data_IF_549465978491
#
_entry.id   IF_549465978491
#
_cell.length_a   1.000
_cell.length_b   1.000
_cell.length_c   1.000
_cell.angle_alpha   90.00
_cell.angle_beta   90.00
_cell.angle_gamma   90.00
#
_symmetry.space_group_name_H-M   'P 1'
#
loop_
_entity.id
_entity.type
_entity.pdbx_description
1 polymer ?
#
# COMPACT_ATOMS: atom_id res chain seq x y z
N UNK A 1 -5.87 1.99 -16.16
CA UNK A 1 -4.65 2.59 -15.78
C UNK A 1 -3.72 1.61 -14.96
N UNK A 2 -2.25 1.19 -15.26
CA UNK A 2 -1.58 -0.05 -14.30
C UNK A 2 -1.14 0.56 -12.84
N UNK A 3 -2.29 1.50 -12.34
CA UNK A 3 -2.06 1.81 -10.96
C UNK A 3 -1.64 0.41 -9.76
N UNK A 4 -2.65 -0.63 -9.83
CA UNK A 4 -2.14 -1.70 -9.32
C UNK A 4 -1.05 -2.23 -9.17
N UNK A 5 0.10 -2.53 -10.31
CA UNK A 5 1.12 -2.52 -10.48
C UNK A 5 1.88 -1.39 -10.08
N UNK A 6 1.74 -0.35 -10.03
CA UNK A 6 2.34 1.05 -9.49
C UNK A 6 2.89 0.90 -7.69
N UNK A 7 1.60 0.24 -7.42
CA UNK A 7 1.29 0.42 -6.07
C UNK A 7 2.26 -1.20 -5.57
N UNK A 8 1.80 -2.05 -6.12
CA UNK A 8 2.79 -2.79 -5.96
C UNK A 8 4.20 -3.02 -6.07
N UNK A 9 4.85 -1.95 -6.86
CA UNK A 9 5.74 -1.71 -6.93
C UNK A 9 6.69 -0.55 -6.09
N UNK A 10 6.03 -0.24 -5.27
CA UNK A 10 5.88 0.76 -4.38
C UNK A 10 6.26 0.11 -2.87
N UNK A 11 5.36 -0.74 -2.86
CA UNK A 11 5.40 -1.76 -1.52
C UNK A 11 6.69 -2.60 -1.92
N UNK A 12 6.71 -3.27 -2.49
CA UNK A 12 8.03 -4.48 -2.78
C UNK A 12 9.11 -3.34 -2.82
N UNK A 13 9.35 -2.06 -3.24
CA UNK A 13 10.69 -1.45 -3.16
C UNK A 13 11.11 -1.10 -1.85
N UNK A 14 10.08 -0.55 -0.83
CA UNK A 14 9.82 0.18 0.30
C UNK A 14 10.48 -1.33 1.37
N UNK A 15 9.75 -2.44 0.94
CA UNK A 15 10.21 -3.93 1.43
C UNK A 15 11.65 -4.43 1.30
N UNK A 16 12.26 -4.04 -0.09
CA UNK A 16 13.62 -4.73 -0.28
C UNK A 16 14.60 -3.87 0.57
N UNK A 17 14.43 -2.87 1.09
CA UNK A 17 15.20 -1.97 1.75
C UNK A 17 15.27 -1.88 3.22
N UNK A 18 14.20 -2.87 3.73
CA UNK A 18 14.78 -3.13 5.43
C UNK A 18 14.56 -4.56 5.29
N UNK A 19 15.27 -5.13 6.04
CA UNK A 19 15.54 -6.76 6.20
C UNK A 19 14.91 -7.10 7.53
N UNK A 20 14.46 -6.40 8.42
CA UNK A 20 14.19 -7.12 9.78
C UNK A 20 12.66 -6.35 10.28
N UNK A 21 11.27 -7.19 10.54
CA UNK A 21 10.28 -6.38 11.55
C UNK A 21 9.33 -6.58 10.19
N UNK A 22 9.22 -5.58 9.71
CA UNK A 22 8.13 -4.81 8.99
C UNK A 22 8.18 -5.83 7.13
N UNK A 23 9.18 -6.60 7.12
CA UNK A 23 9.09 -7.54 5.66
C UNK A 23 7.42 -8.39 5.65
N UNK A 24 7.21 -8.54 6.66
CA UNK A 24 5.77 -9.35 6.51
C UNK A 24 4.89 -8.43 6.49
N UNK A 25 4.63 -7.37 7.43
CA UNK A 25 3.35 -6.24 7.20
C UNK A 25 3.54 -5.80 6.06
N UNK A 26 4.41 -5.62 4.79
CA UNK A 26 4.66 -4.88 3.63
C UNK A 26 4.30 -6.22 2.99
N UNK A 27 4.86 -7.57 3.34
CA UNK A 27 4.31 -9.07 2.24
C UNK A 27 2.77 -8.89 2.63
N UNK A 28 2.48 -8.87 3.44
CA UNK A 28 0.46 -8.30 3.60
C UNK A 28 0.09 -7.76 2.97
N UNK A 29 0.85 -6.36 2.87
CA UNK A 29 0.03 -5.00 1.84
C UNK A 29 0.22 -5.42 0.23
N UNK A 30 1.24 -6.03 -0.06
CA UNK A 30 1.32 -6.60 -1.23
C UNK A 30 0.47 -7.77 -1.56
N UNK A 31 -0.48 -8.45 -0.70
CA UNK A 31 -1.53 -9.52 -1.15
C UNK A 31 -2.28 -8.97 -0.99
N UNK A 32 -2.97 -7.83 0.15
CA UNK A 32 -3.87 -6.72 -0.01
C UNK A 32 -4.33 -6.71 -1.45
N UNK A 33 -3.69 -5.97 -1.41
CA UNK A 33 -3.42 -5.31 -3.28
C UNK A 33 -3.85 -5.84 -3.87
N UNK A 34 -2.70 -7.09 -4.23
CA UNK A 34 -2.81 -8.67 -5.18
C UNK A 34 -4.69 -8.70 -5.08
N UNK A 35 -5.14 -9.06 -3.61
CA UNK A 35 -6.65 -9.77 -3.98
C UNK A 35 -7.90 -8.56 -4.65
N UNK A 36 -7.47 -7.22 -4.63
CA UNK A 36 -8.69 -6.41 -4.70
C UNK A 36 -8.85 -6.20 -6.36
N UNK A 37 -9.38 -5.93 -7.12
CA UNK A 37 -9.96 -5.64 -8.47
C UNK A 37 -9.19 -4.41 -8.79
N UNK A 38 -8.66 -4.73 -10.26
CA UNK A 38 -7.92 -3.40 -10.42
C UNK A 38 -9.02 -2.34 -11.40
N UNK A 39 -9.73 -2.84 -11.40
CA UNK A 39 -11.08 -2.18 -12.18
C UNK A 39 -11.59 -1.33 -10.44
N UNK A 40 -11.43 -1.60 -9.13
CA UNK A 40 -11.85 -0.96 -8.38
C UNK A 40 -10.96 0.27 -7.91
N UNK A 41 -9.48 -0.08 -7.96
CA UNK A 41 -8.52 0.58 -7.84
C UNK A 41 -8.80 1.89 -8.73
N UNK A 42 -8.83 1.76 -9.81
CA UNK A 42 -9.23 2.89 -11.26
C UNK A 42 -10.46 3.16 -10.90
N UNK A 43 -11.60 2.92 -10.36
CA UNK A 43 -12.58 3.73 -10.15
C UNK A 43 -12.50 5.05 -8.91
N UNK A 44 -11.98 4.14 -8.37
CA UNK A 44 -11.24 5.11 -6.86
C UNK A 44 -10.52 6.49 -7.52
N UNK A 45 -9.36 6.22 -8.23
CA UNK A 45 -8.73 7.06 -8.74
C UNK A 45 -9.73 7.83 -9.40
N UNK A 46 -10.46 7.43 -10.09
CA UNK A 46 -11.62 8.48 -11.18
C UNK A 46 -12.50 9.50 -10.19
N UNK A 47 -12.21 9.18 -8.85
CA UNK A 47 -12.91 9.68 -8.03
C UNK A 47 -12.29 10.25 -7.26
N UNK A 48 -11.08 10.79 -7.52
CA UNK A 48 -10.15 11.63 -7.05
C UNK A 48 -9.85 11.44 -6.01
N UNK A 49 -9.21 10.25 -5.83
CA UNK A 49 -8.29 9.59 -4.73
C UNK A 49 -7.31 9.36 -4.53
N UNK A 50 -6.44 10.03 -4.14
CA UNK A 50 -4.75 9.96 -4.52
C UNK A 50 -4.76 8.51 -4.57
N UNK A 51 -3.54 8.03 -4.89
CA UNK A 51 -2.54 6.83 -4.93
C UNK A 51 -2.30 6.51 -3.52
N UNK A 52 -2.39 6.80 -2.04
CA UNK A 52 -2.08 7.16 -0.59
C UNK A 52 -3.12 6.71 0.09
N UNK A 53 -4.35 7.64 -0.83
CA UNK A 53 -5.69 6.98 -0.35
C UNK A 53 -6.02 5.81 -0.39
N UNK A 54 -6.06 5.45 -2.02
CA UNK A 54 -5.80 4.21 -2.20
C UNK A 54 -5.50 2.95 -1.54
N UNK A 55 -4.22 3.50 -1.24
CA UNK A 55 -3.05 2.45 -0.67
C UNK A 55 -4.02 2.33 0.46
N UNK A 56 -4.15 3.17 1.71
CA UNK A 56 -4.93 3.44 2.86
C UNK A 56 -5.76 2.88 2.69
N UNK A 57 -6.86 3.01 2.54
CA UNK A 57 -8.10 2.34 2.03
C UNK A 57 -8.36 0.80 2.14
N UNK A 58 -7.20 -0.01 1.06
CA UNK A 58 -6.92 -1.03 1.11
C UNK A 58 -6.70 -1.68 2.06
N UNK A 59 -5.62 -1.10 2.89
CA UNK A 59 -4.97 -1.74 3.76
C UNK A 59 -5.55 -1.97 5.20
N UNK A 60 -6.46 -0.84 5.34
CA UNK A 60 -7.73 -0.87 6.32
C UNK A 60 -9.11 -1.37 5.93
N UNK A 61 -9.18 -1.90 4.43
CA UNK A 61 -9.93 -2.54 4.45
C UNK A 61 -9.87 -4.12 4.22
N UNK A 62 -8.89 -4.50 4.44
CA UNK A 62 -7.82 -6.10 4.34
C UNK A 62 -8.32 -6.60 5.81
N UNK A 63 -8.88 -7.73 6.17
CA UNK A 63 -8.85 -8.19 7.03
C UNK A 63 -7.76 -8.47 8.02
N UNK A 64 -7.18 -9.31 7.08
CA UNK A 64 -5.56 -9.97 7.60
C UNK A 64 -5.39 -9.29 8.28
N UNK A 65 -4.87 -7.88 8.06
CA UNK A 65 -4.42 -7.00 8.52
C UNK A 65 -4.21 -6.12 9.27
N UNK A 66 -5.76 -5.87 9.42
CA UNK A 66 -6.54 -4.59 10.65
C UNK A 66 -7.16 -6.22 11.58
N UNK A 67 -6.50 -7.48 11.48
CA UNK A 67 -6.58 -8.45 12.83
C UNK A 67 -5.19 -8.00 13.70
N UNK A 68 -4.13 -7.93 12.81
CA UNK A 68 -2.55 -8.08 13.39
C UNK A 68 -1.87 -6.91 13.77
N UNK A 69 -2.49 -5.46 13.06
CA UNK A 69 -1.73 -4.35 13.33
C UNK A 69 -2.91 -3.09 13.42
N UNK A 70 -2.74 -2.39 14.54
CA UNK A 70 -3.66 -1.54 14.37
C UNK A 70 -3.49 -0.27 13.10
N UNK A 71 -4.35 0.42 13.01
CA UNK A 71 -4.81 1.29 12.25
C UNK A 71 -3.61 2.14 12.30
N UNK A 72 -3.38 3.02 13.28
CA UNK A 72 -2.11 3.96 12.95
C UNK A 72 -0.67 2.93 12.92
N UNK A 73 -0.12 1.59 12.76
CA UNK A 73 0.61 1.21 12.60
C UNK A 73 0.64 1.14 10.75
N UNK A 74 -0.65 1.05 10.30
CA UNK A 74 -1.17 0.71 8.97
C UNK A 74 -0.88 2.03 8.40
N UNK A 75 -1.57 3.14 8.56
CA UNK A 75 -1.44 4.34 8.40
C UNK A 75 0.06 4.74 7.67
N UNK A 76 1.12 4.75 9.08
CA UNK A 76 2.43 5.16 8.96
C UNK A 76 2.98 3.90 8.16
N UNK A 77 2.35 2.40 7.87
CA UNK A 77 3.26 2.00 6.65
C UNK A 77 3.27 2.27 5.44
N UNK A 78 1.60 2.82 5.41
CA UNK A 78 1.28 3.61 3.57
C UNK A 78 1.98 4.90 3.96
N UNK A 79 1.74 5.85 4.40
CA UNK A 79 2.78 6.90 4.18
C UNK A 79 4.26 6.88 4.31
N UNK A 80 4.84 5.83 5.13
CA UNK A 80 5.87 5.47 4.91
C UNK A 80 6.46 4.93 2.86
N UNK A 81 5.19 4.00 2.63
CA UNK A 81 5.72 3.89 1.37
C UNK A 81 5.52 4.59 0.67
N UNK A 82 4.40 5.52 -0.03
CA UNK A 82 4.39 6.67 -0.64
C UNK A 82 5.52 7.56 -0.35
N UNK A 83 5.84 8.17 0.82
CA UNK A 83 6.89 9.34 1.02
C UNK A 83 8.37 8.54 0.52
N UNK A 84 8.41 7.23 0.82
CA UNK A 84 9.72 6.59 0.33
C UNK A 84 9.75 6.67 -1.47
N UNK A 85 8.72 6.73 -2.26
CA UNK A 85 8.50 6.97 -3.27
C UNK A 85 9.24 8.31 -3.41
N UNK A 86 8.45 9.47 -2.62
CA UNK A 86 8.92 11.02 -3.12
C UNK A 86 10.11 11.08 -2.91
N UNK A 87 10.70 10.44 -2.07
CA UNK A 87 12.16 10.80 -1.53
C UNK A 87 13.07 10.36 -2.83
N UNK A 88 12.91 9.55 -3.64
CA UNK A 88 13.73 9.08 -4.79
C UNK A 88 13.65 9.58 -6.16
N UNK A 89 12.80 11.08 -5.82
CA UNK A 89 12.71 11.61 -7.02
C UNK A 89 13.18 13.12 -7.12
N UNK A 90 13.91 13.40 -5.74
CA UNK A 90 14.55 14.68 -5.52
C UNK A 90 16.10 13.79 -4.92
#
# INVERSE_FOLDING_TARGET
>A
MNTKTILLAHIHRAKSQWNNGLSELFSMMSQAVMRVDAREIDWHLMNDLSESDVLLLIVLSDTDLTIRYDELVLSNAVNFVIKFEARQFH
#
